data_IF_980297316877
#
_entry.id   IF_980297316877
#
_cell.length_a   1.000
_cell.length_b   1.000
_cell.length_c   1.000
_cell.angle_alpha   90.00
_cell.angle_beta   90.00
_cell.angle_gamma   90.00
#
_symmetry.space_group_name_H-M   'P 1'
#
loop_
_entity.id
_entity.type
_entity.pdbx_description
1 polymer ?
#
# COMPACT_ATOMS: atom_id res chain seq x y z
N UNK A 1 13.85 -14.53 5.18
CA UNK A 1 14.34 -13.40 5.62
C UNK A 1 13.45 -12.13 4.79
N UNK A 2 12.39 -12.30 4.05
CA UNK A 2 11.56 -11.81 2.54
C UNK A 2 10.26 -11.07 3.42
N UNK A 3 9.76 -11.31 4.66
CA UNK A 3 8.57 -11.07 5.10
C UNK A 3 8.20 -9.75 6.55
N UNK A 4 9.76 -9.27 6.80
CA UNK A 4 9.67 -8.23 7.90
C UNK A 4 9.18 -7.38 7.48
N UNK A 5 9.62 -6.53 6.20
CA UNK A 5 9.81 -5.32 5.65
C UNK A 5 7.73 -5.35 5.31
N UNK A 6 7.49 -6.06 4.66
CA UNK A 6 6.16 -6.10 4.96
C UNK A 6 5.08 -5.55 6.02
N UNK A 7 5.98 -6.78 6.66
CA UNK A 7 5.39 -6.54 8.60
C UNK A 7 5.74 -5.04 8.72
N UNK A 8 6.67 -4.58 8.87
CA UNK A 8 7.14 -3.53 9.13
C UNK A 8 6.37 -2.24 8.92
N UNK A 9 6.01 -2.56 7.21
CA UNK A 9 5.88 -0.92 6.82
C UNK A 9 3.91 -1.27 7.17
N UNK A 10 3.16 -2.32 7.15
CA UNK A 10 2.05 -2.64 7.63
C UNK A 10 1.99 -1.69 8.95
N UNK A 11 3.09 -2.16 10.17
CA UNK A 11 2.79 -1.60 11.51
C UNK A 11 3.07 -0.10 11.15
N UNK A 12 4.00 0.57 10.34
CA UNK A 12 4.17 1.95 10.15
C UNK A 12 2.75 2.35 9.56
N UNK A 13 2.17 2.21 8.86
CA UNK A 13 0.80 2.44 8.31
C UNK A 13 -0.51 2.70 9.68
N UNK A 14 0.07 1.80 10.27
CA UNK A 14 -0.97 2.29 12.17
C UNK A 14 -0.68 2.97 12.87
N UNK A 15 0.49 3.09 13.42
CA UNK A 15 1.36 3.86 14.05
C UNK A 15 2.54 4.59 13.92
N UNK A 16 3.00 4.91 12.84
CA UNK A 16 3.80 5.75 12.00
C UNK A 16 3.31 6.96 12.45
N UNK A 17 4.19 7.99 12.26
CA UNK A 17 3.37 9.41 11.91
C UNK A 17 3.55 9.45 10.65
N UNK A 18 2.85 10.53 10.01
CA UNK A 18 1.79 10.74 8.58
C UNK A 18 3.26 10.63 7.82
N UNK A 19 4.52 10.78 7.66
CA UNK A 19 5.79 10.38 7.04
C UNK A 19 6.10 9.24 6.51
N UNK A 20 5.96 8.58 7.65
CA UNK A 20 6.00 7.04 7.72
C UNK A 20 4.98 6.86 6.93
N UNK A 21 3.07 6.40 7.19
CA UNK A 21 2.58 6.36 6.95
C UNK A 21 2.78 6.49 5.37
N UNK A 22 3.16 7.64 4.89
CA UNK A 22 3.38 8.05 3.66
C UNK A 22 4.27 7.07 2.56
N UNK A 23 5.41 7.13 3.10
CA UNK A 23 6.27 6.48 2.57
C UNK A 23 6.16 4.48 3.07
N UNK A 24 5.80 3.65 4.03
CA UNK A 24 5.09 2.72 4.16
C UNK A 24 3.91 2.49 2.74
N UNK A 25 3.22 3.04 2.54
CA UNK A 25 2.06 3.75 1.74
C UNK A 25 2.87 3.19 -0.12
N UNK A 26 3.71 4.02 0.17
CA UNK A 26 4.54 4.08 -1.21
C UNK A 26 5.49 2.75 -1.55
N UNK A 27 5.94 2.15 -0.62
CA UNK A 27 6.95 1.01 -0.49
C UNK A 27 5.58 -0.07 -0.45
N UNK A 28 4.36 -0.47 -0.09
CA UNK A 28 3.85 -1.05 -0.34
C UNK A 28 3.46 -1.30 -1.40
N UNK A 29 3.03 0.09 -2.20
CA UNK A 29 2.83 0.25 -3.49
C UNK A 29 3.64 -0.63 -4.46
N UNK A 30 4.93 -0.10 -4.23
CA UNK A 30 5.72 -0.93 -5.14
C UNK A 30 6.10 -2.15 -4.48
N UNK A 31 6.46 -2.76 -3.76
CA UNK A 31 6.12 -4.36 -3.71
C UNK A 31 4.82 -5.26 -4.45
N UNK A 32 3.65 -4.17 -4.91
CA UNK A 32 2.54 -4.70 -5.72
C UNK A 32 1.87 -6.06 -4.97
N UNK A 33 1.37 -7.13 -5.41
CA UNK A 33 0.79 -8.20 -5.21
C UNK A 33 1.34 -8.54 -4.29
N UNK A 34 2.39 -8.64 -3.97
CA UNK A 34 2.96 -9.31 -2.29
C UNK A 34 2.42 -8.00 -1.16
N UNK A 35 1.92 -7.06 -1.61
CA UNK A 35 1.36 -6.12 -0.23
C UNK A 35 0.12 -6.40 -0.43
N UNK A 36 -0.58 -7.83 -0.75
CA UNK A 36 -2.12 -7.25 -0.69
C UNK A 36 -2.81 -7.63 0.72
N UNK A 37 -1.47 -8.15 1.34
CA UNK A 37 -2.31 -7.99 3.29
C UNK A 37 -2.60 -6.65 3.80
N UNK A 38 -1.25 -6.08 2.88
CA UNK A 38 -1.48 -3.97 3.15
C UNK A 38 -3.57 -3.36 2.73
N UNK A 39 -3.71 -4.46 2.32
CA UNK A 39 -4.96 -3.57 1.53
C UNK A 39 -6.35 -3.15 2.34
N UNK A 40 -6.82 -3.81 3.98
CA UNK A 40 -6.96 -3.24 4.51
C UNK A 40 -6.54 -1.94 4.86
N UNK A 41 -5.67 -1.99 5.92
CA UNK A 41 -4.73 -0.92 6.62
C UNK A 41 -4.85 0.59 5.14
N UNK A 42 -4.11 0.68 4.17
CA UNK A 42 -4.33 1.27 2.91
C UNK A 42 -5.47 2.06 2.66
N UNK A 43 -6.64 1.05 3.30
CA UNK A 43 -8.11 1.78 2.58
C UNK A 43 -8.70 2.22 3.30
N UNK A 44 -8.35 2.29 4.82
CA UNK A 44 -8.49 3.30 6.07
C UNK A 44 -7.84 4.44 6.10
N UNK A 45 -6.61 4.87 5.32
CA UNK A 45 -6.06 6.15 5.19
C UNK A 45 -6.07 6.78 3.89
N UNK A 46 -7.25 6.27 3.05
CA UNK A 46 -8.27 6.95 1.97
C UNK A 46 -9.05 7.58 2.50
N UNK A 47 -9.47 7.99 3.78
CA UNK A 47 -10.09 9.05 4.29
C UNK A 47 -9.13 9.63 4.88
N UNK A 48 -8.14 9.55 5.45
CA UNK A 48 -7.81 10.50 6.21
C UNK A 48 -7.29 11.86 5.70
N UNK A 49 -7.85 13.00 6.77
CA UNK A 49 -7.86 14.57 6.34
C UNK A 49 -6.74 14.95 5.51
N UNK A 50 -5.21 14.01 6.13
CA UNK A 50 -4.22 14.46 4.73
C UNK A 50 -4.13 14.44 3.52
N UNK A 51 -4.20 14.98 2.76
CA UNK A 51 -4.26 15.08 1.01
C UNK A 51 -3.06 14.12 0.84
N UNK A 52 -1.78 14.41 1.48
CA UNK A 52 -0.46 13.52 0.59
C UNK A 52 -0.60 12.16 0.93
N UNK A 53 -1.18 11.86 2.21
CA UNK A 53 -1.54 10.15 2.81
C UNK A 53 -2.62 9.80 1.76
N UNK A 54 -3.75 10.35 1.74
CA UNK A 54 -5.01 9.59 1.21
C UNK A 54 -4.19 9.48 -0.54
N UNK A 55 -3.42 10.52 -1.08
CA UNK A 55 -2.90 10.40 -2.63
C UNK A 55 -2.47 8.90 -2.32
N UNK A 56 -1.81 9.20 -1.21
CA UNK A 56 -0.08 7.62 -1.13
C UNK A 56 -0.80 6.10 -1.17
N UNK A 57 -1.92 6.47 -0.17
CA UNK A 57 -2.50 5.12 -0.19
C UNK A 57 -3.74 4.67 -1.39
N UNK A 58 -4.21 5.78 -2.04
CA UNK A 58 -5.32 5.42 -3.35
C UNK A 58 -4.14 4.44 -4.08
N UNK A 59 -3.10 5.42 -4.30
CA UNK A 59 -1.92 4.68 -5.71
C UNK A 59 -1.54 3.59 -5.11
N UNK A 60 -0.98 3.09 -3.59
CA UNK A 60 -0.76 1.92 -3.17
C UNK A 60 -1.90 0.89 -3.81
N UNK A 61 -3.19 1.11 -3.14
CA UNK A 61 -3.67 0.29 -3.68
C UNK A 61 -3.96 -0.17 -5.16
N UNK A 62 -3.84 0.86 -5.77
CA UNK A 62 -4.25 0.79 -7.24
C UNK A 62 -2.48 -0.22 -7.79
N UNK A 63 -1.62 0.01 -7.56
CA UNK A 63 -0.60 -0.44 -7.70
C UNK A 63 -0.37 -2.11 -7.56
N UNK A 64 -1.14 -2.25 -6.00
CA UNK A 64 -1.64 -3.73 -5.80
C UNK A 64 -2.27 -4.47 -6.34
N UNK A 65 -3.50 -3.98 -6.60
CA UNK A 65 -4.94 -4.31 -7.70
C UNK A 65 -4.38 -4.42 -8.83
N UNK A 66 -3.55 -3.60 -9.57
CA UNK A 66 -3.18 -3.52 -10.65
C UNK A 66 -2.58 -4.67 -11.27
N UNK A 67 -1.56 -5.12 -10.53
CA UNK A 67 -0.79 -6.76 -10.97
C UNK A 67 -1.99 -7.99 -10.62
N UNK A 68 -2.78 -7.71 -9.80
CA UNK A 68 -3.90 -8.45 -9.82
C UNK A 68 -5.02 -8.49 -11.21
N UNK A 69 -5.37 -7.52 -11.37
CA UNK A 69 -5.64 -7.54 -12.92
C UNK A 69 -4.95 -7.60 -14.07
N UNK A 70 -3.92 -8.71 -14.36
CA UNK A 70 -3.54 -9.15 -15.49
C UNK A 70 -5.01 -10.01 -16.12
N UNK A 71 -5.43 -9.01 -17.11
CA UNK A 71 -6.35 -9.51 -18.28
C UNK A 71 -5.26 -10.72 -18.81
N UNK A 72 -5.63 -11.79 -18.64
CA UNK A 72 -4.89 -12.79 -19.53
C UNK A 72 -4.26 -12.12 -21.24
N UNK A 73 -2.96 -12.00 -21.36
CA UNK A 73 -2.63 -11.83 -22.62
C UNK A 73 -3.34 -13.08 -23.37
N UNK A 74 -4.04 -12.95 -23.88
CA UNK A 74 -5.45 -13.37 -25.19
C UNK A 74 -4.36 -13.33 -26.20
N UNK A 75 -4.04 -14.41 -26.45
CA UNK A 75 -2.98 -14.80 -27.69
C UNK A 75 -3.43 -13.97 -29.23
#
# INVERSE_FOLDING_TARGET
MGNLLLESYIEDLKTGTTDKQITAATELGNMGAVAIAALPDLESLTTNPNARLRTAAQKAIQAIQAIQKKPGRKN
#
